data_IF_648462549589
#
_entry.id   IF_648462549589
#
_cell.length_a   1.000
_cell.length_b   1.000
_cell.length_c   1.000
_cell.angle_alpha   90.00
_cell.angle_beta   90.00
_cell.angle_gamma   90.00
#
_symmetry.space_group_name_H-M   'P 1'
#
loop_
_entity.id
_entity.type
_entity.pdbx_description
1 polymer ?
#
# COMPACT_ATOMS: atom_id res chain seq x y z
N UNK A 1 -19.40 0.09 10.61
CA UNK A 1 -18.45 -0.92 10.62
C UNK A 1 -17.03 -0.04 10.11
N UNK A 2 -16.07 0.09 10.57
CA UNK A 2 -14.93 1.05 10.24
C UNK A 2 -14.07 -0.42 9.43
N UNK A 3 -14.11 0.14 7.95
CA UNK A 3 -13.03 -0.99 6.89
C UNK A 3 -11.70 -1.17 7.46
N UNK A 4 -11.71 -1.69 7.92
CA UNK A 4 -9.54 -1.93 7.90
C UNK A 4 -9.29 -1.87 6.65
N UNK A 5 -8.20 -1.05 6.33
CA UNK A 5 -7.25 -1.01 4.95
C UNK A 5 -6.04 -1.72 5.11
N UNK A 6 -5.10 -2.40 4.36
CA UNK A 6 -3.89 -3.09 4.89
C UNK A 6 -3.46 -2.51 3.27
N UNK A 7 -2.11 -2.85 3.86
CA UNK A 7 -1.06 -2.93 2.72
C UNK A 7 0.01 -3.89 2.68
N UNK A 8 0.29 -5.16 2.48
CA UNK A 8 0.71 -5.85 2.33
C UNK A 8 1.93 -6.08 1.54
N UNK A 9 3.19 -6.38 1.84
CA UNK A 9 3.83 -6.26 0.48
C UNK A 9 4.05 -7.75 -0.16
N UNK A 10 3.81 -7.52 -1.31
CA UNK A 10 3.77 -8.93 -2.14
C UNK A 10 5.25 -9.14 -2.85
N UNK A 11 6.32 -8.34 -3.33
CA UNK A 11 7.02 -8.37 -3.82
C UNK A 11 7.78 -7.21 -3.82
N UNK A 12 9.91 -7.59 -3.58
CA UNK A 12 10.49 -6.45 -3.59
C UNK A 12 11.61 -6.83 -4.27
N UNK A 13 11.86 -5.98 -5.27
CA UNK A 13 13.07 -6.20 -5.49
C UNK A 13 13.99 -5.18 -5.60
N UNK A 14 15.15 -5.08 -6.48
CA UNK A 14 16.12 -4.23 -5.99
C UNK A 14 16.03 -2.49 -6.63
N UNK A 15 14.51 -2.56 -7.54
CA UNK A 15 14.44 -1.50 -8.01
C UNK A 15 13.49 -0.48 -7.44
N UNK A 16 12.18 -2.07 -7.36
CA UNK A 16 10.89 -1.77 -6.54
C UNK A 16 10.59 -2.02 -5.94
N UNK A 17 9.09 -1.79 -4.64
CA UNK A 17 8.54 -2.59 -3.83
C UNK A 17 7.14 -2.24 -4.72
N UNK A 18 6.22 -3.90 -4.70
CA UNK A 18 5.29 -3.37 -4.64
C UNK A 18 3.86 -4.19 -3.93
N UNK A 19 2.93 -3.16 -3.06
CA UNK A 19 2.31 -3.94 -1.83
C UNK A 19 0.95 -4.65 -2.72
N UNK A 20 0.13 -5.25 -2.04
CA UNK A 20 -1.40 -5.54 -2.17
C UNK A 20 -2.15 -4.54 -1.23
N UNK A 21 -3.00 -3.59 -1.72
CA UNK A 21 -3.76 -2.97 -0.78
C UNK A 21 -4.96 -3.28 -1.14
N UNK A 22 -5.63 -3.56 0.32
CA UNK A 22 -6.89 -4.37 -0.01
C UNK A 22 -7.76 -4.09 1.42
N UNK A 23 -9.21 -4.06 2.05
CA UNK A 23 -9.69 -4.43 3.01
C UNK A 23 -9.66 -6.06 3.75
N UNK A 24 -9.62 -6.29 4.92
CA UNK A 24 -9.79 -7.43 5.57
C UNK A 24 -10.65 -8.10 4.98
N UNK A 25 -11.49 -7.92 4.45
CA UNK A 25 -13.35 -8.32 4.44
C UNK A 25 -14.01 -8.47 3.23
N UNK A 26 -12.19 -8.18 1.93
CA UNK A 26 -12.78 -8.32 0.53
C UNK A 26 -11.45 -8.45 -0.28
N UNK A 27 -11.26 -8.61 -1.99
CA UNK A 27 -10.41 -8.90 -2.54
C UNK A 27 -9.55 -7.52 -2.76
N UNK A 28 -8.00 -8.11 -3.19
CA UNK A 28 -7.25 -6.79 -3.36
C UNK A 28 -7.78 -6.17 -4.04
N UNK A 29 -8.12 -4.85 -3.34
CA UNK A 29 -8.49 -3.38 -4.16
C UNK A 29 -7.47 -2.98 -5.33
N UNK A 30 -6.28 -3.06 -4.63
CA UNK A 30 -5.17 -2.43 -6.03
C UNK A 30 -3.84 -2.98 -5.36
N UNK A 31 -2.76 -2.43 -5.95
CA UNK A 31 -1.62 -2.42 -6.26
C UNK A 31 -0.53 -1.20 -5.84
N UNK A 32 0.02 -1.17 -4.80
CA UNK A 32 1.08 -0.22 -4.37
C UNK A 32 2.08 -0.06 -4.90
N UNK A 33 2.82 0.36 -5.92
CA UNK A 33 4.39 0.29 -6.31
C UNK A 33 5.07 1.35 -5.91
N UNK A 34 6.54 1.46 -5.08
CA UNK A 34 7.30 2.30 -4.64
C UNK A 34 8.39 2.11 -5.58
N UNK A 35 9.12 2.75 -6.09
CA UNK A 35 10.30 3.30 -6.96
C UNK A 35 11.25 3.50 -5.75
N UNK A 36 12.39 2.73 -5.54
CA UNK A 36 12.94 2.75 -4.67
C UNK A 36 14.18 3.81 -4.47
N UNK A 37 14.41 3.88 -5.74
CA UNK A 37 15.79 5.52 -6.15
C UNK A 37 15.36 6.99 -5.84
N UNK A 38 13.75 6.82 -6.80
CA UNK A 38 13.26 8.05 -6.86
C UNK A 38 12.39 8.42 -5.63
N UNK A 39 11.63 7.29 -4.91
CA UNK A 39 10.43 7.35 -3.99
C UNK A 39 9.21 7.70 -4.85
N UNK A 40 9.08 7.55 -5.72
CA UNK A 40 7.70 7.66 -6.75
C UNK A 40 6.55 6.77 -6.57
N UNK A 41 5.56 7.01 -6.55
CA UNK A 41 4.38 6.47 -6.08
C UNK A 41 3.27 5.72 -7.54
N UNK A 42 3.45 4.55 -7.17
CA UNK A 42 2.08 4.52 -8.15
C UNK A 42 1.11 3.40 -7.74
N UNK A 43 -0.31 4.32 -8.12
CA UNK A 43 -1.12 2.86 -7.78
C UNK A 43 -1.96 2.76 -8.85
N UNK A 44 -2.10 1.19 -8.65
CA UNK A 44 -2.79 0.48 -9.56
C UNK A 44 -3.90 -0.20 -8.95
N UNK A 45 -5.80 0.86 -9.19
CA UNK A 45 -6.36 0.54 -8.90
C UNK A 45 -7.41 -0.45 -9.47
N UNK A 46 -7.85 -1.84 -9.02
CA UNK A 46 -8.73 -2.63 -9.58
C UNK A 46 -10.18 -2.29 -9.91
N UNK A 47 -10.73 -1.93 -10.72
CA UNK A 47 -12.21 -1.82 -11.16
C UNK A 47 -13.21 -2.44 -10.48
N UNK A 48 -12.96 -3.62 -9.67
CA UNK A 48 -13.79 -4.31 -9.01
C UNK A 48 -13.57 -3.91 -7.15
N UNK A 49 -12.72 -3.06 -6.98
CA UNK A 49 -12.03 -3.07 -5.97
C UNK A 49 -12.95 -1.93 -4.96
N UNK A 50 -13.42 -2.23 -3.81
CA UNK A 50 -13.94 -1.66 -2.99
C UNK A 50 -13.98 -0.17 -1.78
N UNK A 51 -12.66 0.02 -2.16
CA UNK A 51 -11.69 0.69 -1.69
C UNK A 51 -11.44 2.30 -2.06
N UNK A 52 -11.84 3.23 -1.66
CA UNK A 52 -11.74 4.70 -2.13
C UNK A 52 -9.97 4.82 -1.98
N UNK A 53 -9.88 5.78 -2.92
CA UNK A 53 -8.86 6.04 -3.22
C UNK A 53 -7.80 6.54 -2.21
N UNK A 54 -8.49 7.30 -1.19
CA UNK A 54 -8.11 8.03 -0.28
C UNK A 54 -7.89 6.98 0.80
N UNK A 55 -8.26 5.75 0.84
CA UNK A 55 -7.33 4.56 1.96
C UNK A 55 -6.37 4.28 1.51
N UNK A 56 -6.29 3.95 -0.47
CA UNK A 56 -4.86 3.44 -0.63
C UNK A 56 -4.04 4.69 -0.69
N UNK A 57 -4.02 6.11 -0.92
CA UNK A 57 -3.50 7.01 -0.34
C UNK A 57 -2.84 7.20 1.18
N UNK A 58 -4.28 6.67 1.67
CA UNK A 58 -3.60 6.64 2.78
C UNK A 58 -2.19 5.46 3.46
N UNK A 59 -2.38 4.31 3.39
CA UNK A 59 -1.78 3.22 2.72
C UNK A 59 -0.52 3.34 2.56
N UNK A 60 -0.14 4.36 1.36
CA UNK A 60 1.08 4.63 0.83
C UNK A 60 1.87 5.69 1.31
N UNK A 61 1.14 6.84 1.88
CA UNK A 61 1.84 7.31 3.34
C UNK A 61 2.06 6.79 4.30
N UNK A 62 1.67 5.59 4.62
CA UNK A 62 2.05 5.18 5.89
C UNK A 62 3.57 4.45 5.29
N UNK A 63 3.46 3.40 4.40
CA UNK A 63 4.30 2.80 3.83
C UNK A 63 5.62 3.41 3.82
N UNK A 64 5.98 4.68 2.95
CA UNK A 64 6.65 5.85 2.51
C UNK A 64 6.83 6.44 4.10
N UNK A 65 6.01 7.23 4.81
CA UNK A 65 6.22 7.64 6.44
C UNK A 65 7.56 6.47 7.25
N UNK A 66 7.05 5.25 6.96
CA UNK A 66 7.79 4.02 8.25
C UNK A 66 9.17 3.70 7.31
N UNK A 67 9.44 3.81 5.59
CA UNK A 67 10.18 3.80 5.13
C UNK A 67 11.30 5.04 5.87
N UNK A 68 11.05 6.73 5.49
CA UNK A 68 11.76 7.58 5.92
C UNK A 68 12.42 7.36 7.37
N UNK A 69 11.37 6.84 8.29
CA UNK A 69 11.84 6.95 9.89
C UNK A 69 12.85 5.35 9.89
N UNK A 70 12.71 4.34 9.48
CA UNK A 70 13.03 3.22 9.69
C UNK A 70 14.67 2.87 8.55
N UNK A 71 14.27 3.90 7.34
CA UNK A 71 15.28 3.78 6.23
C UNK A 71 14.58 2.04 5.32
N UNK A 72 13.79 1.17 5.65
CA UNK A 72 13.16 -0.20 5.34
C UNK A 72 11.97 0.01 5.14
N UNK A 73 11.14 -0.90 4.03
CA UNK A 73 10.11 -0.90 3.50
C UNK A 73 9.40 -1.58 4.38
N UNK A 74 8.19 -1.35 5.07
CA UNK A 74 7.61 -2.38 5.81
C UNK A 74 7.07 -3.69 5.16
N UNK A 75 6.66 -4.67 6.12
CA UNK A 75 5.91 -5.81 5.85
C UNK A 75 4.48 -5.89 5.41
N UNK A 76 3.76 -5.35 6.32
CA UNK A 76 2.65 -5.03 6.54
C UNK A 76 2.21 -3.86 7.02
N UNK A 77 1.60 -2.88 6.17
CA UNK A 77 0.68 -1.82 7.19
C UNK A 77 -0.83 -1.57 7.46
N UNK A 78 -0.99 -1.36 8.33
CA UNK A 78 -2.53 -1.51 8.29
C UNK A 78 -3.10 -0.04 8.66
N UNK A 79 -4.22 0.69 8.22
CA UNK A 79 -5.10 1.77 8.77
C UNK A 79 -6.26 1.64 9.24
N UNK A 80 -7.17 1.28 10.38
CA UNK A 80 -8.20 1.95 10.33
C UNK A 80 -8.95 3.14 9.72
N UNK A 81 -9.68 2.52 8.72
CA UNK A 81 -10.66 3.87 7.87
C UNK A 81 -12.16 4.43 8.37
#
# INVERSE_FOLDING_TARGET
MAINVYGKKELEDKEFVIYKAGSDYEEPTGKIKFDKETLELSILKSEEGSLSDRGLFKIASKIKKVYKETGEFPSKVESAS
#
